data_IF_137117184099
#
_entry.id   IF_137117184099
#
_cell.length_a   1.000
_cell.length_b   1.000
_cell.length_c   1.000
_cell.angle_alpha   90.00
_cell.angle_beta   90.00
_cell.angle_gamma   90.00
#
_symmetry.space_group_name_H-M   'P 1'
#
loop_
_entity.id
_entity.type
_entity.pdbx_description
1 polymer ?
#
# COMPACT_ATOMS: atom_id res chain seq x y z
N UNK A 1 44.97 -32.83 16.33
CA UNK A 1 45.00 -32.23 14.66
C UNK A 1 45.15 -30.60 14.98
N UNK A 2 45.95 -29.93 14.00
CA UNK A 2 46.06 -28.56 13.99
C UNK A 2 44.74 -27.96 13.74
N UNK A 3 44.17 -26.89 14.56
CA UNK A 3 43.30 -26.46 14.45
C UNK A 3 43.01 -24.93 13.14
N UNK A 4 41.63 -25.59 12.43
CA UNK A 4 41.71 -24.87 11.13
C UNK A 4 40.48 -23.76 11.36
N UNK A 5 40.62 -22.45 10.79
CA UNK A 5 39.57 -21.55 11.42
C UNK A 5 38.17 -21.73 11.00
N UNK A 6 37.04 -21.11 11.71
CA UNK A 6 35.96 -21.22 11.32
C UNK A 6 35.66 -20.61 9.83
N UNK A 7 33.98 -20.51 9.58
CA UNK A 7 34.10 -19.91 8.03
C UNK A 7 32.67 -19.22 8.69
N UNK A 8 32.33 -17.97 8.02
CA UNK A 8 31.42 -17.42 8.02
C UNK A 8 30.51 -16.90 6.36
N UNK A 9 29.35 -17.15 5.94
CA UNK A 9 28.83 -16.84 5.03
C UNK A 9 27.58 -16.07 5.14
N UNK A 10 27.16 -15.79 3.59
CA UNK A 10 25.61 -14.97 4.03
C UNK A 10 26.15 -13.16 3.28
N UNK A 11 24.81 -12.94 3.06
CA UNK A 11 24.83 -11.62 2.16
C UNK A 11 24.08 -10.92 3.03
N UNK A 12 24.16 -9.79 3.96
CA UNK A 12 22.96 -9.07 4.26
C UNK A 12 22.58 -7.90 3.59
N UNK A 13 21.18 -7.60 3.90
CA UNK A 13 20.40 -6.96 3.14
C UNK A 13 20.77 -5.04 3.09
N UNK A 14 21.04 -4.50 1.95
CA UNK A 14 21.70 -3.10 1.97
C UNK A 14 20.81 -2.24 2.54
N UNK A 15 19.77 -2.51 2.58
CA UNK A 15 18.41 -1.21 2.83
C UNK A 15 17.63 -1.69 3.59
N UNK A 16 16.92 -0.80 4.27
CA UNK A 16 15.67 -0.76 5.77
C UNK A 16 14.74 0.75 4.93
N UNK A 17 13.31 0.37 5.03
CA UNK A 17 13.05 1.51 5.33
C UNK A 17 12.82 2.11 6.94
N UNK A 18 12.81 2.98 7.04
CA UNK A 18 12.17 3.78 8.44
C UNK A 18 11.04 3.03 9.02
N UNK A 19 11.19 2.47 10.11
CA UNK A 19 9.94 1.89 10.82
C UNK A 19 9.55 0.62 10.34
N UNK A 20 10.51 -0.34 9.31
CA UNK A 20 10.28 -1.57 8.80
C UNK A 20 11.63 -2.28 9.59
N UNK A 21 11.50 -4.13 9.84
CA UNK A 21 12.44 -4.49 10.98
C UNK A 21 13.13 -4.69 9.51
N UNK A 22 14.42 -4.26 10.16
CA UNK A 22 16.06 -5.19 9.64
C UNK A 22 16.05 -6.31 10.27
N UNK A 23 16.54 -7.81 9.47
CA UNK A 23 16.74 -9.10 10.57
C UNK A 23 18.22 -10.15 9.43
N UNK A 24 19.53 -9.97 9.82
CA UNK A 24 20.31 -11.06 9.07
C UNK A 24 21.37 -11.87 10.03
N UNK A 25 21.38 -12.91 9.62
CA UNK A 25 21.93 -13.95 10.91
C UNK A 25 22.63 -14.37 9.72
N UNK A 26 24.08 -14.48 9.81
CA UNK A 26 25.28 -15.31 8.60
C UNK A 26 25.06 -16.52 8.84
N UNK A 27 25.65 -17.54 8.15
CA UNK A 27 25.97 -18.95 8.51
C UNK A 27 27.38 -18.74 8.95
N UNK A 28 27.26 -19.53 9.46
CA UNK A 28 28.93 -19.98 10.07
C UNK A 28 29.27 -21.87 10.48
N UNK A 29 29.94 -21.99 10.21
CA UNK A 29 30.24 -23.20 10.39
C UNK A 29 31.84 -23.33 10.79
N UNK A 30 32.47 -24.26 11.70
CA UNK A 30 33.80 -25.01 12.24
C UNK A 30 34.41 -26.41 11.39
N UNK A 31 35.29 -26.50 11.08
CA UNK A 31 35.67 -27.76 10.46
C UNK A 31 36.02 -28.50 11.73
N UNK A 32 36.53 -28.29 12.70
CA UNK A 32 36.63 -28.98 13.85
C UNK A 32 36.03 -29.33 15.32
N UNK A 33 34.97 -28.73 14.23
CA UNK A 33 33.19 -28.40 15.57
C UNK A 33 33.47 -27.71 16.73
N UNK A 34 34.56 -26.67 16.54
CA UNK A 34 34.62 -26.02 17.86
C UNK A 34 33.74 -24.90 18.45
N UNK A 35 33.24 -24.38 19.53
CA UNK A 35 32.02 -23.38 19.56
C UNK A 35 32.81 -22.08 19.24
N UNK A 36 31.24 -21.75 18.10
CA UNK A 36 31.78 -20.23 17.53
C UNK A 36 31.09 -18.90 18.84
N UNK A 37 31.48 -17.74 18.63
CA UNK A 37 31.28 -16.57 19.01
C UNK A 37 31.68 -15.31 17.60
N UNK A 38 30.38 -14.78 17.48
CA UNK A 38 29.85 -13.66 16.59
C UNK A 38 30.79 -12.48 17.40
N UNK A 39 30.97 -11.18 16.93
CA UNK A 39 31.45 -9.97 16.56
C UNK A 39 31.44 -9.14 16.04
N UNK A 40 30.51 -8.25 16.20
CA UNK A 40 30.54 -6.83 15.26
C UNK A 40 31.19 -5.43 15.31
N UNK A 41 31.85 -4.67 14.32
CA UNK A 41 32.06 -3.56 14.41
C UNK A 41 31.49 -2.73 13.18
N UNK A 42 31.24 -1.23 13.71
CA UNK A 42 30.66 -0.19 13.38
C UNK A 42 29.10 -0.42 13.19
N UNK A 43 28.67 -0.99 14.95
CA UNK A 43 27.37 -1.46 14.37
C UNK A 43 26.39 -0.18 14.63
N UNK A 44 25.44 -0.31 13.94
CA UNK A 44 24.51 0.83 13.95
C UNK A 44 23.26 1.25 15.06
N UNK A 45 23.74 2.46 15.52
CA UNK A 45 23.04 2.93 16.87
C UNK A 45 21.15 1.85 16.78
N UNK A 46 20.50 1.86 16.19
CA UNK A 46 19.60 1.19 15.86
C UNK A 46 19.33 -0.20 15.95
N UNK A 47 20.55 -0.81 15.69
CA UNK A 47 19.96 -2.00 15.76
C UNK A 47 20.91 -2.60 17.31
N UNK A 48 20.59 -3.95 17.39
CA UNK A 48 21.09 -5.12 17.97
C UNK A 48 21.86 -6.21 17.55
N UNK A 49 23.21 -6.53 18.18
CA UNK A 49 23.48 -7.92 17.72
C UNK A 49 23.89 -8.86 18.75
N UNK A 50 23.40 -10.20 18.59
CA UNK A 50 23.55 -11.09 19.33
C UNK A 50 25.03 -12.01 18.87
N UNK A 51 25.83 -11.82 19.81
CA UNK A 51 27.04 -13.05 19.84
C UNK A 51 27.01 -13.63 19.71
N UNK A 52 25.90 -14.70 20.12
CA UNK A 52 25.22 -16.05 20.24
C UNK A 52 25.21 -16.83 19.04
N UNK A 53 24.24 -15.60 18.13
CA UNK A 53 23.71 -16.21 16.66
C UNK A 53 24.71 -15.33 15.32
N UNK A 54 25.88 -14.45 15.75
CA UNK A 54 25.86 -13.15 14.91
C UNK A 54 24.50 -12.38 13.96
N UNK A 55 23.17 -12.61 14.74
CA UNK A 55 22.05 -11.90 14.34
C UNK A 55 22.17 -10.52 14.35
N UNK A 56 22.38 -9.31 13.67
CA UNK A 56 22.28 -8.44 13.40
C UNK A 56 20.80 -8.01 13.48
N UNK A 57 19.81 -6.95 14.09
CA UNK A 57 18.15 -6.99 13.89
C UNK A 57 18.37 -5.88 14.56
N UNK A 58 17.65 -4.60 13.87
CA UNK A 58 16.53 -3.34 14.32
C UNK A 58 15.61 -3.62 13.67
N UNK A 59 14.85 -1.50 14.00
CA UNK A 59 13.55 -1.17 13.54
C UNK A 59 14.32 0.22 13.65
N UNK A 60 14.95 0.74 12.47
CA UNK A 60 15.47 1.96 12.23
C UNK A 60 13.92 3.21 11.96
N UNK A 61 14.29 4.28 12.92
CA UNK A 61 13.26 5.36 13.01
C UNK A 61 13.56 6.30 11.68
N UNK A 62 12.67 7.50 11.33
CA UNK A 62 12.81 8.59 10.71
C UNK A 62 14.37 8.99 10.94
N UNK A 63 14.85 9.47 12.42
CA UNK A 63 16.10 9.72 13.11
C UNK A 63 17.19 9.08 12.38
N UNK A 64 17.17 7.89 11.85
CA UNK A 64 18.40 7.11 11.97
C UNK A 64 18.44 6.89 10.28
N UNK A 65 17.65 7.74 9.38
CA UNK A 65 17.53 7.73 7.91
C UNK A 65 18.96 8.34 7.45
N UNK A 66 19.99 7.23 6.93
CA UNK A 66 21.42 7.68 6.69
C UNK A 66 21.77 6.09 5.94
N UNK A 67 23.16 6.36 5.37
CA UNK A 67 23.81 5.01 5.43
C UNK A 67 24.74 4.63 6.70
N UNK A 68 24.80 3.68 7.47
CA UNK A 68 25.80 2.85 8.35
C UNK A 68 26.77 1.98 7.42
N UNK A 69 28.27 2.59 7.30
CA UNK A 69 28.99 2.10 6.39
C UNK A 69 30.01 1.43 7.46
N UNK A 70 31.23 0.35 6.57
CA UNK A 70 32.10 -0.16 7.18
C UNK A 70 32.02 -1.35 8.20
N UNK A 71 30.26 -1.75 8.14
CA UNK A 71 29.96 -2.70 9.22
C UNK A 71 30.29 -4.43 8.71
N UNK A 72 31.17 -5.18 9.74
CA UNK A 72 32.25 -6.48 9.61
C UNK A 72 31.36 -7.08 10.44
N UNK A 73 30.94 -8.35 10.41
CA UNK A 73 30.64 -9.22 11.70
C UNK A 73 31.47 -10.72 11.03
N UNK A 74 32.17 -10.77 12.60
CA UNK A 74 33.17 -11.99 12.44
C UNK A 74 32.86 -12.75 13.40
N UNK A 75 33.21 -14.19 13.05
CA UNK A 75 33.43 -15.28 13.98
C UNK A 75 34.67 -15.87 14.34
N UNK A 76 35.13 -16.34 15.63
CA UNK A 76 36.23 -17.17 16.21
C UNK A 76 35.70 -18.39 17.21
N UNK A 77 36.82 -19.13 16.94
CA UNK A 77 36.82 -20.42 17.59
C UNK A 77 37.65 -20.36 19.10
N UNK A 78 37.88 -19.03 19.25
CA UNK A 78 38.83 -18.82 20.24
C UNK A 78 40.03 -18.84 20.16
N UNK A 79 40.63 -19.70 19.02
CA UNK A 79 42.15 -19.62 18.61
C UNK A 79 42.23 -18.77 17.19
N UNK A 80 41.09 -18.78 16.18
CA UNK A 80 41.63 -18.29 14.93
C UNK A 80 39.93 -17.72 14.25
N UNK A 81 39.79 -17.03 13.43
CA UNK A 81 38.59 -15.94 12.82
C UNK A 81 38.46 -15.96 11.49
N UNK A 82 37.14 -15.93 11.27
CA UNK A 82 37.02 -15.54 9.71
C UNK A 82 36.06 -14.18 9.69
N UNK A 83 35.59 -13.35 8.73
CA UNK A 83 34.94 -12.47 8.52
C UNK A 83 34.07 -12.23 7.22
N UNK A 84 33.04 -11.80 7.36
CA UNK A 84 32.51 -11.42 5.96
C UNK A 84 32.67 -9.89 5.31
N UNK A 85 32.72 -10.02 4.58
CA UNK A 85 32.92 -8.65 3.56
C UNK A 85 32.60 -6.98 4.43
N UNK A 86 32.94 -6.56 4.43
CA UNK A 86 33.02 -4.87 4.83
C UNK A 86 31.21 -4.08 4.11
N UNK A 87 30.36 -4.32 4.42
CA UNK A 87 29.30 -4.16 3.59
C UNK A 87 28.93 -2.76 4.70
N UNK A 88 27.89 -2.46 4.26
CA UNK A 88 26.64 -1.06 4.45
C UNK A 88 25.53 -1.52 4.32
N UNK A 89 24.68 -0.19 5.14
CA UNK A 89 23.09 -0.51 5.31
C UNK A 89 22.65 0.87 4.93
N UNK A 90 21.91 1.01 4.18
CA UNK A 90 20.73 2.62 4.18
C UNK A 90 19.62 2.32 4.94
N UNK A 91 19.53 3.04 5.44
CA UNK A 91 18.20 3.62 6.18
C UNK A 91 17.27 4.94 4.96
N UNK A 92 16.35 4.11 4.42
CA UNK A 92 16.05 5.30 3.78
C UNK A 92 14.44 5.87 4.58
N UNK A 93 13.69 6.79 4.16
CA UNK A 93 12.38 7.10 4.79
C UNK A 93 11.20 6.43 4.11
N UNK A 94 10.51 5.69 4.96
CA UNK A 94 9.30 5.63 4.42
C UNK A 94 8.25 5.90 3.46
N UNK A 95 7.69 5.35 2.13
CA UNK A 95 6.75 6.24 1.41
C UNK A 95 5.83 6.92 2.61
N UNK A 96 5.45 8.15 2.68
CA UNK A 96 3.95 8.62 2.47
C UNK A 96 3.47 8.67 1.40
N UNK A 97 2.12 8.19 2.33
CA UNK A 97 1.17 7.80 1.48
C UNK A 97 0.73 8.93 1.03
N UNK A 98 0.20 9.28 0.00
CA UNK A 98 -0.63 10.62 -0.83
C UNK A 98 -1.96 9.89 -1.03
N UNK A 99 -3.15 10.44 -0.68
CA UNK A 99 -4.08 10.48 -0.66
C UNK A 99 -4.65 10.18 -2.34
N UNK A 100 -5.90 9.27 -2.59
CA UNK A 100 -6.00 8.55 -4.15
C UNK A 100 -6.81 10.02 -4.57
N UNK A 101 -6.84 10.43 -6.01
CA UNK A 101 -7.52 11.12 -6.72
C UNK A 101 -8.81 10.84 -7.58
N UNK A 102 -10.26 11.60 -7.16
CA UNK A 102 -11.13 11.11 -7.68
C UNK A 102 -12.07 12.26 -8.72
N UNK A 103 -12.51 12.22 -9.65
CA UNK A 103 -13.03 13.19 -10.67
C UNK A 103 -13.87 12.44 -11.62
N UNK A 104 -15.09 13.87 -12.42
CA UNK A 104 -16.09 13.18 -12.77
C UNK A 104 -17.27 14.01 -12.54
N UNK A 105 -17.76 14.24 -13.60
CA UNK A 105 -19.10 14.99 -13.50
C UNK A 105 -20.22 14.35 -13.82
N UNK A 106 -20.81 13.81 -12.61
CA UNK A 106 -22.23 12.85 -13.23
C UNK A 106 -23.29 13.31 -13.83
N UNK A 107 -24.09 12.97 -14.64
CA UNK A 107 -25.72 13.31 -15.30
C UNK A 107 -26.50 13.97 -13.93
N UNK A 108 -26.75 15.12 -13.92
CA UNK A 108 -28.11 15.40 -12.93
C UNK A 108 -29.42 15.38 -13.24
N UNK A 109 -29.67 14.77 -14.27
CA UNK A 109 -30.69 14.13 -14.75
C UNK A 109 -31.01 12.47 -15.41
N UNK A 110 -31.88 11.69 -15.58
CA UNK A 110 -32.56 10.84 -16.53
C UNK A 110 -33.92 10.65 -16.36
N UNK A 111 -34.13 10.41 -17.82
CA UNK A 111 -35.81 9.91 -18.04
C UNK A 111 -35.96 8.62 -17.36
N UNK A 112 -37.47 8.57 -17.03
CA UNK A 112 -38.07 7.02 -16.22
C UNK A 112 -37.55 6.02 -17.74
N UNK A 113 -37.32 5.20 -17.54
CA UNK A 113 -36.98 4.17 -18.88
C UNK A 113 -35.78 4.49 -18.91
N UNK A 114 -35.16 5.03 -19.13
CA UNK A 114 -33.60 5.09 -20.07
C UNK A 114 -32.35 4.45 -19.01
N UNK A 115 -31.11 4.28 -19.46
CA UNK A 115 -30.10 3.97 -18.81
C UNK A 115 -29.49 4.99 -18.36
N UNK A 116 -29.23 5.11 -16.61
CA UNK A 116 -28.19 6.04 -16.40
C UNK A 116 -26.63 5.22 -16.20
N UNK A 117 -25.47 5.62 -16.60
CA UNK A 117 -24.17 5.36 -16.41
C UNK A 117 -23.38 6.36 -15.62
N UNK A 118 -22.98 6.36 -14.97
CA UNK A 118 -21.67 7.31 -14.47
C UNK A 118 -20.04 6.57 -13.48
N UNK A 119 -19.25 6.62 -14.41
CA UNK A 119 -18.08 5.60 -13.88
C UNK A 119 -16.92 7.22 -13.71
N UNK A 120 -16.52 7.28 -12.55
CA UNK A 120 -15.86 8.05 -11.94
C UNK A 120 -13.96 8.00 -12.59
N UNK A 121 -13.38 8.88 -13.09
CA UNK A 121 -11.91 8.68 -12.88
C UNK A 121 -11.44 8.42 -11.45
N UNK A 122 -10.43 7.71 -11.42
CA UNK A 122 -9.45 7.60 -10.19
C UNK A 122 -8.64 7.67 -10.39
N UNK A 123 -7.23 7.83 -9.49
CA UNK A 123 -5.80 7.34 -9.25
C UNK A 123 -5.14 7.45 -8.34
N UNK A 124 -4.31 6.75 -7.78
CA UNK A 124 -3.51 6.87 -6.46
C UNK A 124 -1.95 7.31 -7.27
N UNK A 125 -1.48 8.75 -6.49
CA UNK A 125 0.34 8.89 -7.07
C UNK A 125 1.12 7.83 -6.71
N UNK A 126 1.28 6.82 -5.44
CA UNK A 126 1.92 5.61 -5.36
C UNK A 126 1.49 4.15 -6.41
N UNK A 127 0.11 4.01 -6.95
CA UNK A 127 -0.39 3.03 -7.94
C UNK A 127 -1.10 2.02 -7.24
N UNK A 128 -1.15 2.55 -5.65
CA UNK A 128 -2.48 1.40 -4.95
C UNK A 128 -3.12 0.92 -5.71
N UNK A 129 -3.88 -0.19 -4.83
CA UNK A 129 -5.23 -0.40 -5.56
C UNK A 129 -6.63 -0.08 -4.48
N UNK A 130 -7.47 0.75 -5.54
CA UNK A 130 -8.22 1.56 -5.24
C UNK A 130 -9.58 0.89 -4.81
N UNK A 131 -10.72 1.05 -4.20
CA UNK A 131 -12.13 0.90 -3.53
C UNK A 131 -12.57 1.65 -3.35
N UNK A 132 -14.09 1.53 -4.06
CA UNK A 132 -14.95 2.54 -4.12
C UNK A 132 -15.87 2.13 -3.12
N UNK A 133 -16.72 3.29 -2.90
CA UNK A 133 -18.16 3.51 -1.49
C UNK A 133 -19.15 4.46 -2.04
N UNK A 134 -20.22 4.21 -2.35
CA UNK A 134 -20.73 5.06 -2.12
C UNK A 134 -21.91 5.68 -0.87
N UNK A 135 -22.34 6.38 -0.51
CA UNK A 135 -23.44 7.51 0.37
C UNK A 135 -24.78 7.21 -0.50
N UNK A 136 -25.85 7.62 0.13
CA UNK A 136 -26.96 8.47 -0.93
C UNK A 136 -27.33 7.28 -2.07
N UNK A 137 -26.99 6.27 -2.13
CA UNK A 137 -27.36 5.44 -3.30
C UNK A 137 -28.97 5.17 -3.87
N UNK A 138 -29.55 5.75 -4.86
CA UNK A 138 -30.65 6.00 -5.15
C UNK A 138 -31.23 4.13 -5.60
N UNK A 139 -32.19 3.99 -5.04
CA UNK A 139 -32.87 2.39 -4.99
C UNK A 139 -33.12 1.84 -6.25
N UNK A 140 -33.25 2.76 -7.54
CA UNK A 140 -33.41 1.97 -8.99
C UNK A 140 -31.63 1.72 -9.52
N UNK A 141 -30.61 2.05 -8.31
CA UNK A 141 -29.02 1.74 -9.19
C UNK A 141 -28.90 0.71 -8.36
N UNK A 142 -26.99 0.29 -9.23
CA UNK A 142 -26.44 -0.63 -8.05
C UNK A 142 -25.05 0.36 -8.96
N UNK A 143 -24.55 -0.38 -7.86
CA UNK A 143 -22.73 0.35 -7.50
C UNK A 143 -21.63 -0.53 -7.61
N UNK A 144 -20.78 -0.26 -8.29
CA UNK A 144 -19.76 -1.20 -8.41
C UNK A 144 -18.47 -0.70 -7.54
N UNK A 145 -18.03 -1.53 -6.27
CA UNK A 145 -16.82 -1.46 -5.54
C UNK A 145 -15.66 -1.19 -5.96
N UNK A 146 -15.63 -1.69 -7.30
CA UNK A 146 -13.54 -1.90 -8.19
C UNK A 146 -13.79 -0.78 -9.00
N UNK A 147 -14.69 -0.18 -9.74
CA UNK A 147 -15.14 0.53 -10.54
C UNK A 147 -15.27 1.72 -10.43
N UNK A 148 -16.06 1.86 -8.83
CA UNK A 148 -16.93 3.30 -8.76
C UNK A 148 -18.09 3.39 -9.83
N UNK A 149 -18.59 2.36 -10.34
CA UNK A 149 -19.91 2.69 -11.99
C UNK A 149 -20.98 2.45 -11.07
N UNK A 150 -21.69 3.91 -11.10
CA UNK A 150 -23.45 3.84 -10.39
C UNK A 150 -23.93 4.09 -11.76
N UNK A 151 -24.72 2.50 -12.18
CA UNK A 151 -25.33 2.38 -13.37
C UNK A 151 -27.39 1.87 -12.89
N UNK A 152 -27.95 1.85 -13.56
CA UNK A 152 -29.32 1.37 -13.47
C UNK A 152 -30.12 1.82 -14.39
N UNK A 153 -31.39 1.55 -14.61
CA UNK A 153 -32.68 2.20 -15.12
C UNK A 153 -34.11 2.55 -14.45
N UNK A 154 -34.09 3.33 -13.81
CA UNK A 154 -35.29 4.00 -12.84
C UNK A 154 -36.73 3.70 -14.35
N UNK A 155 -37.54 3.30 -12.95
CA UNK A 155 -39.06 3.68 -13.74
C UNK A 155 -39.74 4.42 -13.52
N UNK A 156 -41.11 4.38 -13.76
CA UNK A 156 -42.01 5.28 -13.72
C UNK A 156 -42.22 5.70 -12.15
N UNK A 157 -42.31 4.62 -11.04
CA UNK A 157 -42.38 4.44 -10.03
C UNK A 157 -41.20 5.35 -9.37
N UNK A 158 -40.02 6.12 -9.65
CA UNK A 158 -38.74 5.90 -9.19
C UNK A 158 -38.85 8.01 -9.76
N UNK A 159 -39.60 8.65 -10.26
CA UNK A 159 -39.54 9.73 -10.61
C UNK A 159 -39.40 10.36 -9.33
N UNK A 160 -38.38 11.29 -8.96
CA UNK A 160 -37.99 12.03 -8.26
C UNK A 160 -36.73 12.30 -8.47
N UNK A 161 -36.03 13.54 -7.27
CA UNK A 161 -35.27 13.96 -6.97
C UNK A 161 -34.21 12.92 -6.12
N UNK A 162 -33.20 12.34 -6.14
CA UNK A 162 -32.28 11.46 -5.22
C UNK A 162 -30.99 12.56 -4.73
N UNK A 163 -30.84 12.79 -3.73
CA UNK A 163 -29.91 13.68 -3.51
C UNK A 163 -29.01 13.25 -2.77
N UNK A 164 -27.66 14.05 -1.87
CA UNK A 164 -27.05 13.65 -1.32
C UNK A 164 -25.70 12.67 -1.64
N UNK A 165 -25.87 12.52 -2.59
CA UNK A 165 -24.76 10.86 -3.38
C UNK A 165 -23.47 11.32 -3.11
N UNK A 166 -22.92 11.11 -2.79
CA UNK A 166 -21.40 10.83 -2.59
C UNK A 166 -20.60 9.93 -3.48
N UNK A 167 -20.06 9.82 -4.31
CA UNK A 167 -18.83 8.44 -4.27
C UNK A 167 -17.15 9.30 -3.75
N UNK A 168 -16.91 8.08 -2.95
CA UNK A 168 -15.77 7.90 -2.47
C UNK A 168 -15.19 6.98 -3.17
N UNK A 169 -13.39 7.35 -2.82
CA UNK A 169 -12.29 5.86 -3.42
C UNK A 169 -11.44 6.35 -2.57
N UNK A 170 -10.92 5.12 -1.67
CA UNK A 170 -9.66 4.77 -0.84
C UNK A 170 -8.78 4.03 -1.44
N UNK A 171 -7.45 4.65 -0.84
CA UNK A 171 -6.16 3.20 -1.07
C UNK A 171 -5.90 2.34 -0.18
N UNK A 172 -6.94 2.42 1.23
CA UNK A 172 -6.89 2.04 2.37
C UNK A 172 -5.99 2.50 3.54
N UNK A 173 -5.64 3.65 3.18
CA UNK A 173 -4.81 4.61 4.15
C UNK A 173 -5.34 6.04 4.13
N UNK A 174 -5.83 6.29 2.62
CA UNK A 174 -6.58 7.71 2.83
C UNK A 174 -7.82 7.43 1.84
N UNK A 175 -8.64 8.52 1.82
CA UNK A 175 -9.79 8.91 0.80
C UNK A 175 -9.77 10.01 0.36
N UNK A 176 -10.19 10.10 -0.84
CA UNK A 176 -11.14 11.50 -1.51
C UNK A 176 -12.45 10.82 -1.99
N UNK A 177 -13.64 11.91 -2.23
CA UNK A 177 -14.75 11.75 -2.67
C UNK A 177 -15.19 13.03 -3.56
N UNK A 178 -15.91 13.12 -4.44
CA UNK A 178 -16.91 13.96 -5.33
C UNK A 178 -17.34 14.37 -4.87
N UNK A 179 -17.77 15.47 -4.78
CA UNK A 179 -18.63 16.52 -4.73
C UNK A 179 -19.79 15.77 -4.09
N UNK A 180 -20.67 15.99 -3.44
CA UNK A 180 -22.26 15.66 -2.91
C UNK A 180 -23.43 16.02 -4.44
N UNK A 181 -23.61 14.98 -5.09
CA UNK A 181 -24.51 15.43 -6.41
C UNK A 181 -25.83 14.67 -6.13
N UNK A 182 -26.55 15.26 -6.89
CA UNK A 182 -28.24 14.83 -7.55
C UNK A 182 -28.56 14.44 -8.50
N UNK A 183 -29.54 13.46 -8.86
CA UNK A 183 -30.47 12.53 -9.66
C UNK A 183 -31.90 13.06 -9.91
N UNK A 184 -31.88 13.92 -11.05
CA UNK A 184 -33.37 13.78 -11.00
C UNK A 184 -33.56 12.60 -12.37
N UNK A 185 -34.84 12.12 -11.51
CA UNK A 185 -35.64 11.08 -12.54
C UNK A 185 -36.84 11.40 -13.20
N UNK A 186 -36.72 11.97 -14.28
CA UNK A 186 -37.86 12.86 -15.16
C UNK A 186 -39.04 11.86 -15.58
N UNK A 187 -40.39 12.27 -15.80
CA UNK A 187 -41.24 11.41 -16.52
C UNK A 187 -41.39 12.01 -17.97
N UNK A 188 -41.45 10.93 -18.82
CA UNK A 188 -41.21 10.96 -20.08
C UNK A 188 -42.81 11.78 -20.59
N UNK A 189 -42.76 12.67 -20.68
CA UNK A 189 -43.96 13.22 -21.67
C UNK A 189 -43.91 12.60 -23.21
N UNK A 190 -45.19 12.32 -23.03
CA UNK A 190 -45.92 11.95 -24.12
C UNK A 190 -46.44 12.87 -24.21
N UNK A 191 -45.58 13.40 -26.07
CA UNK A 191 -46.59 14.74 -26.32
C UNK A 191 -47.78 14.64 -26.75
N UNK A 192 -48.75 15.65 -26.53
CA UNK A 192 -49.93 15.26 -26.88
C UNK A 192 -50.35 15.12 -28.39
N UNK A 193 -50.99 14.31 -28.52
CA UNK A 193 -50.98 13.82 -30.15
C UNK A 193 -52.51 14.80 -29.95
N UNK A 194 -52.63 16.04 -30.51
CA UNK A 194 -53.79 16.51 -30.92
C UNK A 194 -54.38 15.59 -32.26
N UNK A 195 -55.90 14.68 -31.65
CA UNK A 195 -56.42 13.66 -32.64
C UNK A 195 -57.50 15.05 -33.26
N UNK A 196 -56.94 15.63 -34.13
CA UNK A 196 -58.25 16.60 -35.36
C UNK A 196 -58.95 15.60 -35.86
N UNK A 197 -60.07 15.76 -35.50
CA UNK A 197 -61.57 14.64 -35.71
C UNK A 197 -61.69 15.81 -37.17
N UNK A 198 -61.78 15.35 -38.42
CA UNK A 198 -62.08 16.10 -39.68
C UNK A 198 -63.47 15.40 -40.07
#
# INVERSE_FOLDING_TARGET
AANSPPQISGTPPSSVNAGATYSFTPGASDPDNDSLTFSISHQPSWASFDASTGRLSGTPGDADVGTSSNIVISVSDGELSDSLPAFSVTVTMAATNSPPQISGTPATSVNANQVYSFTPDASDPEGGNLTFSISGQPSWASFDTSTGELSGTPGDAEVGVYSDIVISVSDGQADASLAAFSISVEAISLGSATLSWT
#
